data_IF_310877788208
#
_entry.id   IF_310877788208
#
_cell.length_a   1.000
_cell.length_b   1.000
_cell.length_c   1.000
_cell.angle_alpha   90.00
_cell.angle_beta   90.00
_cell.angle_gamma   90.00
#
_symmetry.space_group_name_H-M   'P 1'
#
loop_
_entity.id
_entity.type
_entity.pdbx_description
1 polymer ?
#
# COMPACT_ATOMS: atom_id res chain seq x y z
N UNK A 1 -8.04 7.67 -6.72
CA UNK A 1 -8.82 6.46 -6.18
C UNK A 1 -8.60 6.53 -4.56
N UNK A 2 -9.84 6.53 -4.24
CA UNK A 2 -10.04 6.96 -2.31
C UNK A 2 -9.51 5.98 -1.95
N UNK A 3 -9.53 6.29 -0.78
CA UNK A 3 -9.58 4.89 0.50
C UNK A 3 -10.24 4.36 0.34
N UNK A 4 -11.41 4.80 0.31
CA UNK A 4 -12.73 3.53 0.73
C UNK A 4 -12.66 3.08 -1.05
N UNK A 5 -12.94 3.36 -2.22
CA UNK A 5 -12.87 2.78 -3.23
C UNK A 5 -11.56 1.29 -3.25
N UNK A 6 -10.17 1.90 -2.85
CA UNK A 6 -8.89 0.58 -2.67
C UNK A 6 -9.67 0.03 -1.55
N UNK A 7 -10.46 -0.03 -0.78
CA UNK A 7 -10.82 -1.10 0.85
C UNK A 7 -11.68 -1.57 0.14
N UNK A 8 -12.70 -1.36 -0.64
CA UNK A 8 -13.67 -1.87 -1.09
C UNK A 8 -13.19 -3.42 -2.40
N UNK A 9 -12.42 -2.48 -3.11
CA UNK A 9 -11.63 -3.76 -4.30
C UNK A 9 -10.66 -5.08 -3.29
N UNK A 10 -9.96 -4.34 -2.19
CA UNK A 10 -9.23 -5.89 -1.30
C UNK A 10 -9.81 -5.89 -0.68
N UNK A 11 -11.14 -5.65 -0.29
CA UNK A 11 -12.05 -6.96 -0.22
C UNK A 11 -13.21 -7.76 -1.06
N UNK A 12 -13.21 -7.25 -2.16
CA UNK A 12 -13.56 -8.13 -3.37
C UNK A 12 -12.33 -9.12 -3.82
N UNK A 13 -11.38 -8.12 -4.14
CA UNK A 13 -10.22 -9.69 -3.91
C UNK A 13 -9.69 -10.96 -3.22
N UNK A 14 -9.78 -10.38 -1.88
CA UNK A 14 -10.14 -11.13 -0.85
C UNK A 14 -11.88 -11.97 -0.66
N UNK A 15 -12.49 -11.89 -1.07
CA UNK A 15 -13.54 -12.79 -1.32
C UNK A 15 -13.78 -13.59 -2.59
N UNK A 16 -12.78 -13.03 -3.84
CA UNK A 16 -12.62 -14.08 -4.75
C UNK A 16 -11.60 -15.01 -4.16
N UNK A 17 -11.11 -15.25 -3.47
CA UNK A 17 -10.00 -15.88 -2.94
C UNK A 17 -9.44 -16.88 -4.28
N UNK A 18 -9.01 -15.91 -5.20
CA UNK A 18 -8.33 -16.20 -6.69
C UNK A 18 -6.99 -15.42 -6.77
N UNK A 19 -6.27 -14.86 -6.07
CA UNK A 19 -5.20 -13.76 -5.56
C UNK A 19 -4.59 -13.82 -4.34
N UNK A 20 -3.28 -14.00 -4.44
CA UNK A 20 -2.09 -14.21 -3.66
C UNK A 20 -1.52 -13.37 -2.61
N UNK A 21 -2.80 -12.13 -3.10
CA UNK A 21 -2.04 -10.80 -2.51
C UNK A 21 -2.59 -9.34 -3.63
N UNK A 22 -2.65 -8.31 -2.39
CA UNK A 22 -2.66 -6.91 -3.33
C UNK A 22 -1.61 -5.96 -3.75
N UNK A 23 -1.42 -5.29 -4.13
CA UNK A 23 -0.57 -4.07 -4.53
C UNK A 23 -1.13 -2.66 -4.30
N UNK A 24 -0.31 -1.88 -3.48
CA UNK A 24 -1.02 -0.32 -3.43
C UNK A 24 0.27 0.29 -3.77
N UNK A 25 -0.03 1.84 -4.89
CA UNK A 25 0.71 2.91 -4.72
C UNK A 25 0.98 3.90 -3.68
N UNK A 26 1.90 4.87 -3.43
CA UNK A 26 1.55 5.85 -2.99
C UNK A 26 0.45 6.42 -3.36
N UNK A 27 -0.75 7.22 -2.51
CA UNK A 27 -1.75 8.22 -3.02
C UNK A 27 -1.21 9.35 -4.01
N UNK A 28 -1.72 9.42 -5.04
CA UNK A 28 -0.70 10.46 -6.02
C UNK A 28 -1.41 11.60 -6.04
N UNK A 29 -2.71 11.84 -5.57
CA UNK A 29 -3.51 13.33 -5.31
C UNK A 29 -2.97 13.99 -4.35
N UNK A 30 -2.46 13.91 -3.36
CA UNK A 30 -1.62 14.22 -2.27
C UNK A 30 -0.35 14.04 -1.85
N UNK A 31 0.49 14.84 -1.54
CA UNK A 31 1.66 14.30 -0.80
C UNK A 31 1.92 13.29 0.29
N UNK A 32 2.29 12.26 0.63
CA UNK A 32 2.33 12.02 1.59
C UNK A 32 3.57 12.49 2.28
N UNK A 33 3.77 13.17 3.16
CA UNK A 33 4.83 13.95 3.70
C UNK A 33 5.77 12.93 5.09
N UNK A 34 5.37 12.16 5.51
CA UNK A 34 6.04 11.35 6.08
C UNK A 34 5.91 9.74 6.08
N UNK A 35 6.42 8.84 6.98
CA UNK A 35 6.62 7.39 7.07
C UNK A 35 5.34 7.08 7.64
N UNK A 36 4.56 7.46 8.76
CA UNK A 36 3.46 7.25 9.33
C UNK A 36 2.32 7.42 8.70
N UNK A 37 2.15 8.66 8.09
CA UNK A 37 1.02 8.88 7.18
C UNK A 37 1.02 8.00 6.31
N UNK A 38 1.86 7.06 5.39
CA UNK A 38 1.93 6.51 4.15
C UNK A 38 1.05 5.51 4.98
N UNK A 39 2.29 4.28 6.11
CA UNK A 39 2.07 3.70 6.86
C UNK A 39 -0.10 3.71 7.07
N UNK A 40 -0.28 4.54 8.14
CA UNK A 40 -1.67 4.52 7.98
C UNK A 40 -2.39 4.74 6.89
N UNK A 41 -1.86 5.20 5.55
CA UNK A 41 -2.86 4.82 4.83
C UNK A 41 -3.04 3.43 4.23
N UNK A 42 -1.64 2.33 4.63
CA UNK A 42 -1.68 1.16 3.76
C UNK A 42 -2.63 0.27 4.81
N UNK A 43 -1.90 0.64 5.87
CA UNK A 43 -3.22 0.16 6.71
C UNK A 43 -4.86 -0.18 7.03
N UNK A 44 -5.06 1.37 6.75
CA UNK A 44 -6.17 1.45 6.00
C UNK A 44 -7.28 0.81 5.41
N UNK A 45 -6.31 0.66 4.45
CA UNK A 45 -7.03 -0.57 3.16
C UNK A 45 -6.27 -2.04 3.76
N UNK A 46 -5.33 -2.27 4.39
CA UNK A 46 -5.32 -3.74 4.81
C UNK A 46 -5.96 -4.38 5.41
N UNK A 47 -6.55 -3.38 6.90
CA UNK A 47 -7.50 -3.48 7.97
C UNK A 47 -8.98 -3.72 7.35
N UNK A 48 -9.32 -3.69 6.10
CA UNK A 48 -10.68 -4.00 5.38
C UNK A 48 -10.32 -5.45 4.98
N UNK A 49 -9.61 -6.21 4.89
CA UNK A 49 -9.05 -7.42 4.44
C UNK A 49 -8.79 -8.26 5.54
N UNK A 50 -8.99 -7.55 6.73
CA UNK A 50 -9.02 -8.49 8.28
C UNK A 50 -7.08 -8.72 8.28
N UNK A 51 -6.43 -8.53 7.38
CA UNK A 51 -5.27 -8.50 7.52
C UNK A 51 -4.59 -9.86 6.95
N UNK A 52 -5.57 -10.55 6.26
CA UNK A 52 -5.42 -11.94 6.05
C UNK A 52 -4.82 -11.97 4.55
N UNK A 53 -4.71 -10.87 3.63
CA UNK A 53 -4.16 -10.53 2.40
C UNK A 53 -2.87 -10.24 2.32
N UNK A 54 -1.39 -10.70 1.80
CA UNK A 54 -0.14 -10.15 1.93
C UNK A 54 -0.42 -8.46 0.95
N UNK A 55 0.02 -7.85 1.00
CA UNK A 55 -0.30 -6.69 0.76
C UNK A 55 1.27 -6.14 0.35
N UNK A 56 1.56 -5.45 -0.96
CA UNK A 56 2.59 -4.98 -1.46
C UNK A 56 2.71 -3.72 -1.43
N UNK A 57 3.73 -3.22 -1.34
CA UNK A 57 3.97 -2.06 -1.60
C UNK A 57 4.59 -1.37 -2.86
N UNK A 58 3.99 -0.63 -4.08
CA UNK A 58 4.53 -0.95 -5.30
C UNK A 58 4.71 0.80 -5.06
N UNK A 59 6.67 1.06 -4.79
CA UNK A 59 6.82 1.83 -4.83
C UNK A 59 7.51 2.21 -6.71
N UNK A 60 6.61 3.40 -7.28
CA UNK A 60 6.60 4.27 -8.63
C UNK A 60 6.87 5.78 -8.55
N UNK A 61 8.05 6.31 -7.46
CA UNK A 61 8.51 7.69 -7.49
C UNK A 61 8.34 9.02 -8.61
N UNK A 62 8.50 8.38 -9.67
CA UNK A 62 8.43 8.88 -10.91
C UNK A 62 6.68 9.42 -11.69
N UNK A 63 6.11 8.39 -11.40
CA UNK A 63 4.44 8.79 -11.37
C UNK A 63 3.49 8.78 -10.46
N UNK A 64 4.16 8.51 -9.16
CA UNK A 64 3.69 9.24 -7.84
C UNK A 64 3.87 10.49 -7.15
N UNK A 65 5.22 10.75 -7.58
CA UNK A 65 6.28 12.32 -6.96
C UNK A 65 6.99 11.81 -5.73
N UNK A 66 6.73 10.83 -4.82
CA UNK A 66 6.63 10.22 -3.71
C UNK A 66 8.71 9.60 -3.83
N UNK A 67 9.66 10.55 -3.24
CA UNK A 67 10.48 9.78 -3.82
C UNK A 67 11.30 9.42 -2.72
N UNK A 68 11.09 9.49 -1.01
CA UNK A 68 11.38 9.00 -0.35
C UNK A 68 10.63 8.11 0.50
N UNK A 69 9.80 7.24 -0.25
CA UNK A 69 8.71 6.24 0.86
C UNK A 69 9.54 5.23 1.02
N UNK A 70 10.70 4.54 0.40
CA UNK A 70 11.35 3.55 0.70
C UNK A 70 12.11 3.76 2.11
N UNK A 71 12.56 4.64 2.32
CA UNK A 71 13.59 5.05 3.80
C UNK A 71 12.97 4.78 4.57
N UNK A 72 11.10 5.77 4.31
CA UNK A 72 9.94 5.76 5.55
C UNK A 72 9.68 4.15 5.82
N UNK A 73 9.37 2.63 4.87
CA UNK A 73 8.99 1.68 5.42
C UNK A 73 9.86 0.79 5.96
N UNK A 74 11.37 1.23 5.44
CA UNK A 74 12.25 0.33 5.87
C UNK A 74 12.82 0.70 7.47
N UNK A 75 12.35 2.07 7.83
CA UNK A 75 12.62 2.61 9.12
C UNK A 75 11.93 1.51 9.86
N UNK A 76 10.38 1.85 9.71
CA UNK A 76 9.07 1.11 10.56
C UNK A 76 9.44 -0.39 10.75
N UNK A 77 10.31 -1.73 9.92
CA UNK A 77 10.42 -2.56 10.57
C UNK A 77 9.28 -3.56 10.19
N UNK A 78 8.29 -3.05 9.07
CA UNK A 78 7.21 -3.47 8.97
C UNK A 78 7.42 -4.95 7.75
N UNK A 79 6.93 -5.90 8.44
CA UNK A 79 7.19 -7.30 7.66
C UNK A 79 6.14 -7.59 7.33
N UNK A 80 4.93 -6.95 6.83
CA UNK A 80 3.79 -7.40 6.25
C UNK A 80 3.61 -6.92 4.79
N UNK A 81 4.72 -5.82 4.14
CA UNK A 81 4.92 -5.42 2.97
C UNK A 81 6.13 -6.07 2.53
N UNK A 82 6.12 -6.51 1.42
CA UNK A 82 7.20 -7.18 -0.14
C UNK A 82 7.28 -6.03 -0.65
N UNK A 83 8.32 -5.42 -1.36
CA UNK A 83 8.81 -4.29 -2.17
C UNK A 83 8.65 -5.01 -3.64
N UNK A 84 8.58 -4.18 -4.46
CA UNK A 84 8.75 -4.42 -5.84
C UNK A 84 9.10 -3.41 -6.80
N UNK A 85 10.18 -3.38 -6.80
CA UNK A 85 11.94 -2.38 -7.28
C UNK A 85 11.33 -2.60 -9.04
N UNK A 86 11.13 -1.88 -10.00
CA UNK A 86 11.17 -1.87 -11.42
C UNK A 86 12.11 -0.82 -11.50
N UNK A 87 13.86 -1.03 -12.15
CA UNK A 87 14.41 -0.54 -12.17
C UNK A 87 14.23 0.59 -14.05
#
# INVERSE_FOLDING_TARGET
MSVEESGQLARLVQTLNRFDGIALLAPIFYKVINADQLVSYLESILNKTDGQMPLLYYHFPDRTGQQNCNHFLLVKNFKKFVFLFFS
#
